data_IF_941906883301
#
_entry.id   IF_941906883301
#
_cell.length_a   1.000
_cell.length_b   1.000
_cell.length_c   1.000
_cell.angle_alpha   90.00
_cell.angle_beta   90.00
_cell.angle_gamma   90.00
#
_symmetry.space_group_name_H-M   'P 1'
#
loop_
_entity.id
_entity.type
_entity.pdbx_description
1 polymer ?
#
# COMPACT_ATOMS: atom_id res chain seq x y z
N UNK A 1 -0.72 41.36 -69.99
CA UNK A 1 -1.64 39.71 -69.46
C UNK A 1 -0.27 38.93 -68.24
N UNK A 2 0.63 39.30 -68.22
CA UNK A 2 1.77 38.83 -67.31
C UNK A 2 2.15 39.76 -65.65
N UNK A 3 1.61 40.84 -66.01
CA UNK A 3 1.45 41.89 -64.97
C UNK A 3 0.13 42.17 -63.92
N UNK A 4 -1.27 41.23 -64.25
CA UNK A 4 -2.32 40.49 -63.82
C UNK A 4 -1.85 38.79 -62.94
N UNK A 5 -1.28 38.11 -63.75
CA UNK A 5 -0.82 36.77 -63.15
C UNK A 5 0.27 37.02 -61.58
N UNK A 6 0.73 38.25 -62.01
CA UNK A 6 1.41 37.81 -60.58
C UNK A 6 0.91 38.58 -59.12
N UNK A 7 0.12 39.77 -59.77
CA UNK A 7 -0.41 40.14 -58.40
C UNK A 7 -1.88 39.00 -58.00
N UNK A 8 -2.33 38.03 -59.17
CA UNK A 8 -3.12 37.11 -58.21
C UNK A 8 -2.45 35.58 -57.91
N UNK A 9 -1.17 35.67 -58.00
CA UNK A 9 -0.02 34.96 -57.40
C UNK A 9 0.07 35.24 -55.82
N UNK A 10 0.51 36.67 -55.52
CA UNK A 10 0.88 37.52 -53.82
C UNK A 10 -0.70 37.51 -53.12
N UNK A 11 -1.76 37.93 -54.05
CA UNK A 11 -3.12 37.70 -53.05
C UNK A 11 -3.13 36.11 -52.50
N UNK A 12 -2.92 34.97 -53.45
CA UNK A 12 -2.93 33.51 -52.89
C UNK A 12 -1.66 33.83 -51.43
N UNK A 13 -0.55 34.03 -51.66
CA UNK A 13 0.14 33.85 -50.78
C UNK A 13 0.05 34.44 -48.99
N UNK A 14 -0.97 35.62 -49.96
CA UNK A 14 -1.30 36.82 -48.43
C UNK A 14 -2.58 35.87 -47.60
N UNK A 15 -3.26 35.38 -48.78
CA UNK A 15 -4.40 34.95 -47.99
C UNK A 15 -4.28 33.00 -46.91
N UNK A 16 -2.91 32.31 -47.86
CA UNK A 16 -2.64 31.63 -47.19
C UNK A 16 -2.35 31.52 -45.59
N UNK A 17 -1.63 33.11 -45.60
CA UNK A 17 -0.69 33.38 -44.10
C UNK A 17 -2.10 33.53 -43.37
N UNK A 18 -2.69 34.61 -44.02
CA UNK A 18 -4.09 34.94 -42.42
C UNK A 18 -4.92 33.46 -42.51
N UNK A 19 -5.11 32.09 -42.95
CA UNK A 19 -5.73 31.53 -42.74
C UNK A 19 -5.05 30.81 -41.78
N UNK A 20 -3.93 30.36 -41.41
CA UNK A 20 -3.25 29.80 -40.71
C UNK A 20 -3.39 30.39 -39.43
N UNK A 21 -2.81 31.77 -39.26
CA UNK A 21 -3.47 32.18 -37.65
C UNK A 21 -4.62 32.15 -37.38
N UNK A 22 -5.57 32.33 -38.79
CA UNK A 22 -7.11 31.75 -38.24
C UNK A 22 -6.98 30.59 -37.51
N UNK A 23 -6.52 29.52 -37.58
CA UNK A 23 -6.25 27.87 -37.07
C UNK A 23 -6.25 28.29 -35.40
N UNK A 24 -5.12 28.48 -35.31
CA UNK A 24 -4.08 29.50 -33.89
C UNK A 24 -5.64 29.86 -32.75
N UNK A 25 -6.30 31.24 -33.70
CA UNK A 25 -7.38 32.17 -32.78
C UNK A 25 -8.35 31.16 -32.68
N UNK A 26 -8.81 30.16 -33.71
CA UNK A 26 -9.86 28.93 -33.84
C UNK A 26 -9.74 27.84 -32.43
N UNK A 27 -8.42 27.53 -32.48
CA UNK A 27 -7.96 26.86 -31.31
C UNK A 27 -8.45 27.60 -29.67
N UNK A 28 -7.52 28.63 -30.07
CA UNK A 28 -7.87 29.50 -28.46
C UNK A 28 -9.49 29.98 -28.26
N UNK A 29 -10.30 30.04 -29.11
CA UNK A 29 -11.54 30.29 -29.28
C UNK A 29 -12.24 28.74 -28.19
N UNK A 30 -11.99 27.63 -29.21
CA UNK A 30 -12.60 26.47 -28.37
C UNK A 30 -12.01 26.03 -27.26
N UNK A 31 -10.49 26.90 -26.79
CA UNK A 31 -10.33 26.25 -25.13
C UNK A 31 -11.19 27.73 -24.36
N UNK A 32 -11.32 28.80 -24.36
CA UNK A 32 -12.47 29.61 -23.76
C UNK A 32 -13.14 28.90 -24.06
N UNK A 33 -13.90 28.49 -25.06
CA UNK A 33 -15.55 28.20 -24.65
C UNK A 33 -15.78 27.17 -23.55
N UNK A 34 -14.56 25.96 -23.37
CA UNK A 34 -14.60 25.54 -22.50
C UNK A 34 -14.69 25.90 -20.82
N UNK A 35 -14.21 27.09 -20.69
CA UNK A 35 -13.90 27.50 -19.58
C UNK A 35 -15.49 28.41 -19.27
N UNK A 36 -15.91 28.87 -19.91
CA UNK A 36 -17.58 29.54 -20.29
C UNK A 36 -19.05 28.29 -19.89
N UNK A 37 -18.51 26.89 -20.15
CA UNK A 37 -19.22 26.44 -20.55
C UNK A 37 -19.19 25.05 -19.02
N UNK A 38 -20.14 26.00 -17.90
CA UNK A 38 -20.21 24.84 -16.89
C UNK A 38 -21.42 24.05 -16.57
N UNK A 39 -22.17 23.63 -17.28
CA UNK A 39 -23.10 22.25 -17.54
C UNK A 39 -22.95 21.84 -19.03
N UNK A 40 -21.97 21.60 -19.38
CA UNK A 40 -21.98 20.61 -20.66
C UNK A 40 -21.68 19.69 -19.98
N UNK A 41 -22.33 18.43 -20.63
CA UNK A 41 -21.75 17.27 -20.88
C UNK A 41 -21.02 16.65 -21.20
N UNK A 42 -20.24 15.72 -20.56
CA UNK A 42 -19.07 14.91 -21.21
C UNK A 42 -18.72 15.32 -22.94
N UNK A 43 -19.96 14.22 -23.36
CA UNK A 43 -20.20 14.31 -24.88
C UNK A 43 -19.54 15.40 -25.76
N UNK A 44 -20.14 16.73 -24.98
CA UNK A 44 -20.29 18.35 -25.36
C UNK A 44 -18.87 18.57 -25.00
N UNK A 45 -18.18 18.55 -24.27
CA UNK A 45 -16.54 18.81 -23.78
C UNK A 45 -16.04 18.34 -24.67
N UNK A 46 -15.90 16.57 -24.87
CA UNK A 46 -15.11 15.75 -25.82
C UNK A 46 -14.96 16.41 -27.20
N UNK A 47 -16.64 16.69 -27.75
CA UNK A 47 -16.10 17.79 -28.99
C UNK A 47 -15.97 19.18 -29.05
N UNK A 48 -15.55 19.63 -28.28
CA UNK A 48 -14.89 20.76 -28.19
C UNK A 48 -13.25 20.54 -28.29
N UNK A 49 -13.04 19.70 -27.34
CA UNK A 49 -12.17 19.41 -27.16
C UNK A 49 -11.11 19.08 -28.25
N UNK A 50 -11.65 18.42 -29.15
CA UNK A 50 -10.99 17.32 -30.45
C UNK A 50 -11.53 18.63 -31.72
N UNK A 51 -12.70 19.53 -31.73
CA UNK A 51 -12.65 20.31 -32.50
C UNK A 51 -11.16 21.36 -32.47
N UNK A 52 -10.67 21.97 -31.05
CA UNK A 52 -10.01 22.37 -30.71
C UNK A 52 -8.70 22.09 -31.36
N UNK A 53 -8.34 20.70 -30.60
CA UNK A 53 -7.02 19.66 -31.21
C UNK A 53 -7.22 19.62 -32.87
N UNK A 54 -8.27 19.42 -33.67
CA UNK A 54 -7.87 19.55 -35.00
C UNK A 54 -7.71 21.12 -35.76
N UNK A 55 -7.97 22.13 -35.01
CA UNK A 55 -7.35 23.45 -35.36
C UNK A 55 -5.93 23.74 -35.04
N UNK A 56 -5.45 22.89 -33.89
CA UNK A 56 -3.83 22.71 -33.71
C UNK A 56 -3.25 21.83 -34.56
N UNK A 57 -3.79 20.11 -35.09
CA UNK A 57 -3.25 19.50 -36.05
C UNK A 57 -2.76 20.65 -37.60
N UNK A 58 -3.66 20.98 -37.94
CA UNK A 58 -4.11 22.18 -39.17
C UNK A 58 -2.29 22.89 -39.34
N UNK A 59 -2.51 23.62 -37.49
CA UNK A 59 -1.42 25.03 -37.31
C UNK A 59 -0.19 24.55 -37.16
N UNK A 60 0.04 23.03 -36.23
CA UNK A 60 1.34 22.46 -36.70
C UNK A 60 1.61 21.96 -37.63
N UNK A 61 1.11 21.32 -38.96
CA UNK A 61 1.28 20.99 -40.31
C UNK A 61 2.03 22.08 -41.12
N UNK A 62 1.85 23.50 -40.69
CA UNK A 62 2.08 24.59 -41.72
C UNK A 62 3.36 24.76 -40.94
N UNK A 63 3.96 25.27 -42.26
CA UNK A 63 5.66 25.95 -42.35
C UNK A 63 5.94 27.25 -41.68
N UNK A 64 4.95 28.14 -41.96
CA UNK A 64 5.49 29.21 -41.09
C UNK A 64 4.83 29.21 -39.58
N UNK A 65 3.80 27.84 -39.12
CA UNK A 65 3.25 28.25 -37.72
C UNK A 65 3.76 27.02 -36.79
N UNK A 66 4.52 25.96 -37.86
CA UNK A 66 4.76 24.82 -36.72
C UNK A 66 6.15 24.94 -35.85
N UNK A 67 6.84 26.41 -36.27
CA UNK A 67 8.15 26.46 -34.95
C UNK A 67 7.37 27.52 -34.36
N UNK A 68 6.38 27.85 -34.01
CA UNK A 68 5.69 28.51 -33.06
C UNK A 68 5.20 27.78 -32.19
N UNK A 69 5.36 28.73 -30.71
CA UNK A 69 4.68 28.01 -29.83
C UNK A 69 3.58 28.07 -29.14
N UNK A 70 2.70 29.21 -29.43
CA UNK A 70 1.06 28.71 -29.37
C UNK A 70 0.53 27.26 -29.79
N UNK A 71 0.81 26.87 -31.09
CA UNK A 71 -0.48 25.98 -31.73
C UNK A 71 0.37 24.60 -31.08
N UNK A 72 1.45 24.75 -30.35
CA UNK A 72 2.25 23.13 -29.48
C UNK A 72 1.52 23.31 -28.43
N UNK A 73 1.72 24.33 -27.54
CA UNK A 73 1.22 24.83 -25.82
C UNK A 73 -0.68 24.46 -26.14
N UNK A 74 -1.19 24.76 -26.73
CA UNK A 74 -3.01 24.60 -26.72
C UNK A 74 -2.91 23.25 -27.50
N UNK A 75 -2.20 22.55 -28.47
CA UNK A 75 -2.22 21.13 -28.72
C UNK A 75 -1.94 20.16 -27.62
N UNK A 76 -0.96 20.42 -26.70
CA UNK A 76 -0.84 20.39 -25.28
C UNK A 76 -1.88 20.06 -24.31
N UNK A 77 -2.94 21.20 -24.23
CA UNK A 77 -3.70 21.67 -23.37
C UNK A 77 -5.01 20.75 -23.80
N UNK A 78 -5.02 20.43 -25.26
CA UNK A 78 -6.59 19.74 -25.53
C UNK A 78 -6.03 18.58 -25.70
N UNK A 79 -5.34 17.83 -25.48
CA UNK A 79 -4.93 16.64 -25.78
C UNK A 79 -4.74 15.83 -24.56
N UNK A 80 -3.93 16.74 -23.79
CA UNK A 80 -4.12 16.67 -22.07
C UNK A 80 -5.34 16.18 -21.58
N UNK A 81 -6.02 17.63 -21.62
CA UNK A 81 -7.72 17.44 -21.09
C UNK A 81 -8.38 16.25 -21.61
N UNK A 82 -8.77 16.02 -22.78
CA UNK A 82 -9.33 14.96 -23.14
C UNK A 82 -8.73 13.49 -22.79
N UNK A 83 -7.26 13.16 -22.33
CA UNK A 83 -6.87 12.24 -21.77
C UNK A 83 -6.74 12.40 -20.22
N UNK A 84 -7.51 13.40 -19.52
CA UNK A 84 -7.87 12.99 -18.54
C UNK A 84 -9.62 12.73 -18.27
N UNK A 85 -10.43 13.30 -19.16
CA UNK A 85 -11.58 13.74 -18.74
C UNK A 85 -12.43 11.87 -19.72
N UNK A 86 -11.82 11.68 -20.40
CA UNK A 86 -12.21 10.40 -21.46
C UNK A 86 -12.22 9.01 -20.71
N UNK A 87 -13.04 9.32 -19.98
CA UNK A 87 -12.76 8.19 -19.03
C UNK A 87 -13.62 6.96 -19.65
N UNK A 88 -14.27 6.97 -20.50
CA UNK A 88 -15.16 5.86 -21.23
C UNK A 88 -14.23 5.36 -22.29
N UNK A 89 -13.40 5.78 -23.02
CA UNK A 89 -12.36 4.89 -24.15
C UNK A 89 -10.73 5.25 -23.20
N UNK A 90 -10.26 4.05 -22.59
CA UNK A 90 -9.40 3.97 -22.32
C UNK A 90 -8.03 4.27 -23.25
N UNK A 91 -8.28 3.88 -24.57
CA UNK A 91 -7.12 3.54 -25.18
C UNK A 91 -7.06 4.95 -26.28
N UNK A 92 -8.45 5.40 -26.48
CA UNK A 92 -7.85 6.70 -26.40
C UNK A 92 -7.34 7.93 -25.68
N UNK A 93 -7.60 7.70 -23.96
CA UNK A 93 -7.12 8.63 -23.17
C UNK A 93 -5.51 8.69 -23.19
N UNK A 94 -5.67 6.89 -23.44
CA UNK A 94 -3.90 6.53 -23.44
C UNK A 94 -3.26 7.40 -24.91
N UNK A 95 -3.72 7.50 -25.89
CA UNK A 95 -3.50 7.85 -27.29
C UNK A 95 -3.65 9.52 -27.37
N UNK A 96 -4.66 9.89 -26.46
CA UNK A 96 -4.35 11.50 -26.00
C UNK A 96 -3.25 11.78 -25.51
N UNK A 97 -2.96 11.09 -24.38
CA UNK A 97 -1.65 11.47 -23.46
C UNK A 97 -0.48 11.75 -24.27
N UNK A 98 0.18 10.32 -25.21
CA UNK A 98 1.18 10.74 -25.86
C UNK A 98 0.93 11.94 -26.49
N UNK A 99 0.18 12.43 -27.68
CA UNK A 99 -0.26 13.80 -28.49
C UNK A 99 0.29 14.94 -27.12
N UNK A 100 -0.48 14.39 -25.60
CA UNK A 100 0.05 15.40 -25.26
C UNK A 100 1.49 15.67 -24.88
N UNK A 101 2.44 14.61 -24.39
CA UNK A 101 3.19 14.35 -23.87
C UNK A 101 4.48 14.78 -24.84
N UNK A 102 4.09 14.90 -26.33
CA UNK A 102 5.12 14.72 -27.49
C UNK A 102 4.96 16.58 -27.64
N UNK A 103 3.44 16.93 -27.43
CA UNK A 103 3.36 18.82 -27.69
C UNK A 103 3.97 19.20 -26.43
N UNK A 104 3.91 18.62 -25.13
CA UNK A 104 4.39 19.70 -23.97
C UNK A 104 6.22 19.01 -24.43
N UNK A 105 6.48 18.95 -25.03
CA UNK A 105 8.22 18.72 -24.83
C UNK A 105 8.44 19.30 -26.07
N UNK A 106 7.45 19.61 -27.19
CA UNK A 106 8.22 20.60 -28.41
C UNK A 106 7.79 22.13 -28.15
N UNK A 107 6.75 22.24 -27.12
CA UNK A 107 6.10 23.53 -26.80
C UNK A 107 7.24 24.55 -25.83
N UNK A 108 8.42 23.01 -24.85
CA UNK A 108 8.94 23.74 -24.29
C UNK A 108 10.35 24.27 -24.96
N UNK A 109 10.39 23.34 -26.26
CA UNK A 109 11.63 23.53 -26.45
C UNK A 109 11.70 25.07 -27.10
N UNK A 110 10.60 24.93 -27.72
CA UNK A 110 9.94 26.65 -28.65
C UNK A 110 9.82 28.05 -27.65
N UNK A 111 9.65 27.47 -26.15
CA UNK A 111 9.16 28.58 -25.31
C UNK A 111 10.66 29.02 -24.64
N UNK A 112 11.39 29.86 -25.40
CA UNK A 112 12.43 31.20 -24.70
C UNK A 112 11.95 31.96 -24.08
N UNK A 113 10.78 32.21 -24.12
CA UNK A 113 10.22 33.70 -23.23
C UNK A 113 9.52 33.34 -21.99
N UNK A 114 9.09 32.11 -21.99
CA UNK A 114 8.20 31.43 -21.10
C UNK A 114 6.88 32.08 -21.35
N UNK A 115 6.17 32.94 -22.80
CA UNK A 115 5.13 33.19 -23.22
C UNK A 115 3.80 32.29 -22.79
N UNK A 116 4.08 30.51 -22.90
CA UNK A 116 3.21 29.87 -22.97
C UNK A 116 3.40 28.77 -21.51
N UNK A 117 4.08 29.27 -20.89
CA UNK A 117 4.76 28.77 -19.46
C UNK A 117 3.07 27.95 -18.67
N UNK A 118 2.22 28.95 -18.42
CA UNK A 118 1.08 28.18 -17.64
C UNK A 118 0.39 27.35 -18.72
N UNK A 119 0.14 26.95 -19.89
CA UNK A 119 -0.34 26.50 -20.67
C UNK A 119 0.25 25.01 -20.70
N UNK A 120 1.70 25.02 -20.34
CA UNK A 120 2.75 23.97 -20.56
C UNK A 120 2.40 23.06 -19.78
N UNK A 121 2.39 23.84 -18.55
CA UNK A 121 2.40 23.51 -17.09
C UNK A 121 1.04 22.62 -16.63
N UNK A 122 0.12 23.40 -16.87
CA UNK A 122 -1.62 23.14 -16.73
C UNK A 122 -2.16 21.59 -17.68
N UNK A 123 -0.91 21.60 -19.15
CA UNK A 123 -1.07 20.66 -20.38
C UNK A 123 -0.47 19.17 -19.26
N UNK A 124 1.14 20.03 -18.63
CA UNK A 124 1.87 17.96 -18.03
C UNK A 124 0.36 17.98 -16.30
N UNK A 125 0.59 18.82 -16.00
CA UNK A 125 -0.98 18.37 -14.49
C UNK A 125 -1.72 17.61 -14.86
N UNK A 126 -2.69 18.09 -16.27
CA UNK A 126 -3.74 16.99 -16.78
C UNK A 126 -3.13 15.66 -17.16
N UNK A 127 -1.63 15.35 -17.60
CA UNK A 127 -1.46 13.87 -18.06
C UNK A 127 -1.24 13.90 -16.64
N UNK A 128 -0.10 14.10 -15.83
CA UNK A 128 -0.55 13.42 -14.60
C UNK A 128 -1.28 13.21 -13.51
N UNK A 129 -2.36 13.79 -13.29
CA UNK A 129 -3.57 13.33 -13.25
C UNK A 129 -4.03 12.85 -14.05
N UNK A 130 -3.93 12.74 -15.32
CA UNK A 130 -4.90 11.63 -15.75
C UNK A 130 -4.39 9.86 -15.92
N UNK A 131 -2.94 9.92 -15.73
CA UNK A 131 -2.49 8.45 -15.52
C UNK A 131 -2.67 7.94 -13.94
N UNK A 132 -2.50 8.95 -12.91
CA UNK A 132 -2.91 8.82 -11.40
C UNK A 132 -4.63 8.13 -11.65
N UNK A 133 -5.96 8.94 -12.14
CA UNK A 133 -7.05 8.55 -12.00
C UNK A 133 -7.36 7.46 -12.93
N UNK A 134 -6.38 6.71 -14.45
CA UNK A 134 -6.28 5.47 -14.76
C UNK A 134 -6.12 4.15 -13.60
N UNK A 135 -4.90 4.76 -12.79
CA UNK A 135 -4.78 4.09 -11.67
C UNK A 135 -5.49 3.79 -10.95
N UNK A 136 -6.37 4.26 -10.28
CA UNK A 136 -7.31 4.21 -9.48
C UNK A 136 -8.55 3.96 -9.63
N UNK A 137 -9.25 3.98 -10.96
CA UNK A 137 -10.64 3.76 -11.83
C UNK A 137 -9.67 1.75 -12.31
N UNK A 138 -8.45 1.69 -12.96
CA UNK A 138 -8.17 0.15 -13.04
C UNK A 138 -8.41 -0.38 -11.48
N UNK A 139 -7.82 -0.24 -10.50
CA UNK A 139 -8.24 -0.65 -9.09
C UNK A 139 -9.50 -0.89 -8.80
N UNK A 140 -10.02 0.02 -8.70
CA UNK A 140 -11.63 -0.02 -8.51
C UNK A 140 -12.52 -1.09 -9.09
N UNK A 141 -12.41 -1.48 -10.59
CA UNK A 141 -12.50 -2.33 -11.49
C UNK A 141 -11.73 -3.74 -10.92
N UNK A 142 -10.57 -3.64 -10.43
CA UNK A 142 -10.38 -4.82 -9.81
C UNK A 142 -9.03 -5.49 -10.95
N UNK A 143 -9.20 -4.61 -11.82
CA UNK A 143 -8.01 -4.76 -12.63
C UNK A 143 -6.49 -3.99 -12.29
N UNK A 144 -6.14 -4.82 -11.11
CA UNK A 144 -4.60 -4.53 -10.55
C UNK A 144 -3.49 -4.68 -11.55
N UNK A 145 -3.18 -5.06 -12.71
CA UNK A 145 -2.04 -5.12 -13.65
C UNK A 145 -2.26 -3.69 -13.74
N UNK A 146 -3.13 -3.41 -14.52
CA UNK A 146 -3.55 -2.10 -14.97
C UNK A 146 -3.26 -0.75 -13.82
N UNK A 147 -3.74 -1.01 -12.68
CA UNK A 147 -3.55 -0.10 -11.54
C UNK A 147 -2.27 -0.19 -11.22
N UNK A 148 -1.54 -1.14 -11.38
CA UNK A 148 0.44 -1.30 -11.00
C UNK A 148 1.10 -0.60 -12.17
N UNK A 149 0.61 -0.55 -13.71
CA UNK A 149 1.41 -0.37 -14.38
C UNK A 149 1.06 1.19 -14.42
N UNK A 150 0.00 2.08 -14.37
CA UNK A 150 -0.28 3.13 -14.25
C UNK A 150 0.38 3.73 -12.60
N UNK A 151 0.11 3.36 -11.26
CA UNK A 151 1.25 4.03 -10.36
C UNK A 151 2.34 3.77 -10.90
N UNK A 152 3.15 2.67 -11.41
CA UNK A 152 4.44 2.80 -11.62
C UNK A 152 5.18 4.09 -12.72
N UNK A 153 3.96 4.51 -13.43
CA UNK A 153 4.59 5.15 -14.64
C UNK A 153 3.91 6.78 -13.41
N UNK A 154 3.17 6.69 -12.22
CA UNK A 154 3.07 8.21 -11.60
C UNK A 154 4.89 8.04 -10.58
N UNK A 155 5.18 7.04 -10.41
CA UNK A 155 6.26 7.13 -9.30
C UNK A 155 7.48 7.61 -10.46
N UNK A 156 7.48 7.06 -11.82
CA UNK A 156 8.49 7.63 -12.56
C UNK A 156 8.57 9.30 -13.06
N UNK A 157 7.01 9.49 -12.97
CA UNK A 157 7.12 10.87 -13.49
C UNK A 157 6.99 11.90 -12.26
N UNK A 158 6.93 11.15 -10.58
CA UNK A 158 6.65 12.26 -9.52
C UNK A 158 7.74 11.37 -8.63
N UNK A 159 9.25 11.17 -8.40
CA UNK A 159 10.06 10.04 -7.64
C UNK A 159 9.90 10.57 -6.37
N UNK A 160 9.33 11.53 -5.92
CA UNK A 160 9.15 12.08 -4.48
C UNK A 160 8.43 11.69 -4.43
N UNK A 161 6.75 11.50 -5.04
CA UNK A 161 5.64 10.86 -4.34
C UNK A 161 4.72 9.92 -3.75
N UNK A 162 5.26 9.85 -2.27
CA UNK A 162 5.60 8.71 -1.46
C UNK A 162 3.56 7.72 -1.81
N UNK A 163 2.84 8.74 -2.12
CA UNK A 163 1.45 7.89 -2.01
C UNK A 163 1.43 6.96 -3.20
N UNK A 164 2.32 7.52 -4.45
CA UNK A 164 1.88 6.87 -5.54
C UNK A 164 2.97 5.06 -5.56
N UNK A 165 4.30 5.20 -4.75
CA UNK A 165 4.94 4.33 -4.17
C UNK A 165 3.96 3.61 -3.66
N UNK A 166 3.20 4.02 -2.70
CA UNK A 166 2.13 3.20 -1.52
C UNK A 166 1.32 2.49 -2.41
N UNK A 167 0.53 3.45 -3.23
CA UNK A 167 -0.66 2.59 -4.49
C UNK A 167 0.35 1.49 -5.85
N UNK A 168 1.37 1.69 -5.97
CA UNK A 168 2.16 0.78 -7.04
C UNK A 168 1.92 -0.59 -5.77
N UNK A 169 2.81 -0.69 -4.74
CA UNK A 169 2.95 -1.30 -3.77
C UNK A 169 1.55 -1.94 -3.38
N UNK A 170 0.43 -1.82 -2.93
CA UNK A 170 -0.90 -2.54 -3.14
C UNK A 170 -1.26 -3.42 -4.40
N UNK A 171 -1.34 -2.59 -5.52
CA UNK A 171 -1.78 -3.36 -6.54
C UNK A 171 -0.77 -4.57 -6.72
N UNK A 172 0.54 -4.13 -6.87
CA UNK A 172 1.47 -5.26 -7.02
C UNK A 172 1.62 -6.19 -5.78
N UNK A 173 0.85 -5.93 -4.57
CA UNK A 173 0.09 -7.22 -4.05
C UNK A 173 -0.94 -8.07 -4.24
N UNK A 174 -2.11 -7.19 -5.09
CA UNK A 174 -3.01 -7.99 -5.84
C UNK A 174 -2.39 -8.52 -6.83
N UNK A 175 -1.49 -8.33 -7.46
CA UNK A 175 -1.35 -9.26 -8.61
C UNK A 175 0.09 -10.19 -8.22
N UNK A 176 0.47 -10.39 -6.76
CA UNK A 176 1.27 -11.19 -6.29
C UNK A 176 2.74 -11.12 -6.36
N UNK A 177 3.17 -9.80 -7.08
CA UNK A 177 4.20 -9.12 -7.48
C UNK A 177 4.88 -8.70 -6.08
N UNK A 178 5.18 -9.77 -5.16
CA UNK A 178 5.40 -9.28 -3.47
C UNK A 178 6.90 -9.33 -3.67
N UNK A 179 7.87 -9.30 -4.34
CA UNK A 179 9.33 -8.36 -4.28
C UNK A 179 8.81 -6.94 -4.74
N UNK A 180 7.89 -6.71 -5.84
CA UNK A 180 7.84 -5.52 -6.36
C UNK A 180 6.97 -4.58 -5.34
N UNK A 181 6.08 -4.89 -4.60
CA UNK A 181 5.29 -4.38 -3.17
C UNK A 181 6.49 -4.23 -2.24
N UNK A 182 7.00 -4.89 -1.89
CA UNK A 182 8.49 -5.08 -0.81
C UNK A 182 9.04 -3.05 -1.08
N UNK A 183 9.59 -3.73 -2.28
CA UNK A 183 10.13 -2.37 -2.96
C UNK A 183 10.01 -1.15 -2.82
N UNK A 184 8.63 -0.83 -3.32
CA UNK A 184 7.70 0.30 -3.31
C UNK A 184 7.25 0.61 -2.10
N UNK A 185 6.63 0.01 -1.27
CA UNK A 185 6.69 0.02 0.49
C UNK A 185 8.14 0.80 1.06
N UNK A 186 8.99 0.19 0.87
CA UNK A 186 10.25 0.47 1.32
C UNK A 186 10.98 1.94 1.08
N UNK A 187 10.44 1.96 -0.61
CA UNK A 187 10.99 3.12 -1.29
C UNK A 187 9.47 4.57 -0.46
N UNK A 188 8.46 4.22 -0.26
CA UNK A 188 8.08 5.20 0.06
C UNK A 188 8.17 5.46 1.74
N UNK A 189 8.37 4.34 2.60
CA UNK A 189 9.46 4.74 3.63
C UNK A 189 10.34 5.14 3.87
N UNK A 190 11.34 5.69 2.90
CA UNK A 190 12.53 6.00 2.60
C UNK A 190 12.18 7.90 2.52
N UNK A 191 10.98 7.85 1.52
CA UNK A 191 10.77 9.04 1.04
C UNK A 191 10.04 9.81 1.98
N UNK A 192 9.63 9.72 3.58
CA UNK A 192 8.92 9.71 4.69
C UNK A 192 7.35 9.58 4.44
N UNK A 193 6.98 8.44 4.37
CA UNK A 193 5.57 8.24 3.91
C UNK A 193 4.96 8.29 5.52
N UNK A 194 3.89 9.10 6.01
CA UNK A 194 3.25 9.20 7.05
C UNK A 194 3.18 7.63 8.01
N UNK A 195 2.28 6.74 7.16
CA UNK A 195 2.31 5.95 7.84
C UNK A 195 3.09 4.77 7.69
N UNK A 196 4.15 5.52 7.93
CA UNK A 196 5.66 4.42 7.15
C UNK A 196 5.57 3.06 8.84
N UNK A 197 5.06 2.88 9.42
CA UNK A 197 5.28 2.09 10.27
C UNK A 197 4.02 0.85 10.22
N UNK A 198 3.22 0.89 9.24
CA UNK A 198 2.04 0.35 8.89
C UNK A 198 2.90 -0.11 7.87
N UNK A 199 3.17 0.60 7.19
CA UNK A 199 3.79 -0.23 5.71
C UNK A 199 5.19 -1.06 6.13
N UNK A 200 5.63 -0.91 6.96
CA UNK A 200 6.88 -1.61 7.57
C UNK A 200 6.38 -3.18 8.24
N UNK A 201 4.96 -2.84 8.76
CA UNK A 201 4.34 -4.12 9.28
C UNK A 201 3.70 -4.83 7.79
N UNK A 202 3.56 -4.06 7.62
CA UNK A 202 2.88 -5.04 5.85
C UNK A 202 4.00 -5.73 4.86
N UNK A 203 5.72 -5.00 4.97
CA UNK A 203 6.70 -5.61 4.13
C UNK A 203 6.75 -7.18 4.90
N UNK A 204 7.02 -7.14 6.58
CA UNK A 204 6.81 -8.33 7.51
C UNK A 204 6.05 -9.09 7.03
N UNK A 205 4.91 -8.71 7.26
CA UNK A 205 3.74 -9.68 7.16
C UNK A 205 3.79 -10.19 5.71
N UNK A 206 3.95 -9.46 4.54
CA UNK A 206 4.22 -10.47 3.23
C UNK A 206 5.58 -11.34 3.00
N UNK A 207 6.84 -11.01 3.58
CA UNK A 207 7.46 -11.64 3.92
C UNK A 207 7.61 -13.18 4.02
N UNK A 208 6.73 -12.91 5.74
CA UNK A 208 6.57 -14.16 6.30
C UNK A 208 5.34 -15.12 5.71
N UNK A 209 4.29 -14.48 5.27
CA UNK A 209 3.28 -15.28 4.97
C UNK A 209 3.06 -15.40 3.15
N UNK A 210 3.94 -14.50 2.26
CA UNK A 210 3.54 -15.00 0.91
C UNK A 210 4.86 -15.36 0.18
N UNK A 211 6.12 -14.41 0.89
CA UNK A 211 7.34 -15.31 0.20
C UNK A 211 8.10 -16.32 1.09
N UNK A 212 7.30 -16.73 1.92
CA UNK A 212 7.63 -18.03 3.14
C UNK A 212 9.28 -17.65 3.45
N UNK A 213 9.91 -16.57 3.51
CA UNK A 213 11.31 -16.43 4.02
C UNK A 213 11.54 -15.97 5.72
N UNK A 214 11.82 -17.37 6.02
CA UNK A 214 11.34 -17.03 7.03
C UNK A 214 12.45 -16.50 8.07
N UNK A 215 13.90 -16.20 7.05
CA UNK A 215 15.21 -15.93 7.57
C UNK A 215 15.39 -14.33 7.41
N UNK A 216 14.45 -13.73 5.88
CA UNK A 216 14.43 -12.17 5.83
C UNK A 216 13.43 -11.80 6.60
N UNK A 217 12.38 -12.43 7.36
CA UNK A 217 11.00 -12.13 7.93
C UNK A 217 11.88 -11.40 9.06
N UNK A 218 12.86 -12.31 9.93
CA UNK A 218 13.62 -12.22 11.03
C UNK A 218 14.50 -11.33 11.19
N UNK A 219 15.08 -11.38 10.07
CA UNK A 219 15.70 -9.50 10.23
C UNK A 219 14.96 -8.55 10.08
N UNK A 220 13.73 -8.12 9.54
CA UNK A 220 12.77 -7.50 9.10
C UNK A 220 12.29 -7.03 10.49
N UNK A 221 11.86 -8.49 11.53
CA UNK A 221 11.08 -8.39 12.54
C UNK A 221 12.44 -7.52 13.52
N UNK A 222 13.20 -7.74 13.76
CA UNK A 222 14.35 -7.43 14.79
C UNK A 222 14.26 -5.69 13.92
N UNK A 223 14.39 -5.41 13.09
CA UNK A 223 14.85 -4.00 12.46
C UNK A 223 13.55 -3.71 12.93
N UNK A 224 12.57 -3.77 12.97
CA UNK A 224 11.36 -3.04 13.53
C UNK A 224 11.02 -3.16 14.61
N UNK A 225 11.78 -3.88 15.68
CA UNK A 225 11.60 -3.75 16.39
C UNK A 225 12.54 -2.58 17.37
N UNK A 226 13.81 -2.48 16.72
CA UNK A 226 14.57 -1.71 16.69
C UNK A 226 14.20 -0.31 16.65
N UNK A 227 13.53 -0.15 15.50
CA UNK A 227 12.62 0.76 14.99
C UNK A 227 11.44 1.77 15.51
N UNK A 228 10.52 0.49 15.60
CA UNK A 228 9.30 1.18 16.60
C UNK A 228 9.46 0.65 17.81
N UNK A 229 10.05 0.60 18.82
CA UNK A 229 10.36 0.06 20.33
C UNK A 229 8.57 -0.07 20.92
N UNK A 230 8.07 1.35 20.73
CA UNK A 230 6.92 1.29 21.48
C UNK A 230 5.77 0.25 20.50
N UNK A 231 5.77 -0.44 19.53
CA UNK A 231 4.99 -1.63 18.74
C UNK A 231 4.90 -2.38 19.24
N UNK A 232 4.19 -3.02 19.81
CA UNK A 232 3.71 -4.50 20.08
C UNK A 232 3.88 -5.42 19.59
N UNK A 233 3.28 -5.11 17.80
CA UNK A 233 3.10 -6.31 16.84
C UNK A 233 4.54 -6.51 16.60
N UNK A 234 5.60 -6.36 16.64
CA UNK A 234 7.09 -6.54 16.23
C UNK A 234 7.53 -7.30 17.31
N UNK A 235 7.26 -7.10 18.74
CA UNK A 235 7.76 -8.02 19.79
C UNK A 235 6.76 -9.32 20.26
N UNK A 236 5.65 -9.24 19.56
CA UNK A 236 4.47 -10.28 19.93
C UNK A 236 5.37 -11.24 18.68
N UNK A 237 5.10 -10.81 17.40
CA UNK A 237 5.60 -11.97 16.27
C UNK A 237 7.10 -12.76 16.48
N UNK A 238 7.75 -12.38 16.74
CA UNK A 238 9.38 -12.65 17.23
C UNK A 238 8.82 -13.57 18.74
N UNK A 239 7.80 -13.13 19.26
CA UNK A 239 7.25 -13.78 20.52
C UNK A 239 6.85 -15.33 19.91
N UNK A 240 5.86 -14.95 19.21
CA UNK A 240 4.89 -16.47 18.56
C UNK A 240 5.93 -17.25 18.08
N UNK A 241 7.26 -16.86 17.04
CA UNK A 241 7.91 -17.53 16.40
C UNK A 241 9.27 -18.15 17.28
N UNK A 242 9.03 -17.53 18.58
CA UNK A 242 10.14 -18.06 19.05
C UNK A 242 9.61 -19.75 20.18
N UNK A 243 8.05 -19.01 20.87
CA UNK A 243 7.22 -19.89 21.28
C UNK A 243 7.23 -21.59 20.41
N UNK A 244 7.09 -21.23 19.01
CA UNK A 244 6.69 -22.31 17.96
C UNK A 244 7.90 -22.81 17.65
N UNK A 245 9.08 -22.52 17.98
CA UNK A 245 10.55 -23.01 17.68
C UNK A 245 10.97 -23.70 19.09
N UNK A 246 10.08 -23.52 19.95
CA UNK A 246 10.49 -24.25 21.76
C UNK A 246 11.76 -23.34 22.35
N UNK A 247 12.23 -22.19 21.84
CA UNK A 247 13.15 -20.92 22.59
C UNK A 247 12.31 -20.71 24.04
N UNK A 248 12.44 -21.23 24.62
CA UNK A 248 11.72 -20.69 26.07
C UNK A 248 12.44 -19.24 26.56
N UNK A 249 13.76 -19.53 26.63
CA UNK A 249 14.01 -18.34 27.30
C UNK A 249 13.89 -17.32 26.53
N UNK A 250 14.19 -17.10 25.32
CA UNK A 250 13.82 -15.79 24.05
C UNK A 250 12.37 -15.22 24.28
N UNK A 251 11.34 -16.40 24.08
CA UNK A 251 10.46 -16.05 24.09
C UNK A 251 9.66 -15.62 25.48
N UNK A 252 10.24 -16.02 26.66
CA UNK A 252 9.95 -15.17 28.06
C UNK A 252 10.89 -14.17 28.27
N UNK A 253 12.02 -13.52 27.93
CA UNK A 253 12.05 -12.56 27.81
C UNK A 253 11.23 -11.27 26.82
N UNK A 254 10.99 -11.54 25.68
CA UNK A 254 10.17 -10.93 24.99
C UNK A 254 8.76 -10.40 25.17
N UNK A 255 8.41 -11.71 26.10
CA UNK A 255 6.95 -11.86 27.32
C UNK A 255 7.06 -10.67 27.99
N UNK A 256 8.20 -10.97 28.94
CA UNK A 256 8.28 -9.74 30.06
C UNK A 256 8.36 -8.21 29.49
N UNK A 257 8.94 -8.39 28.34
CA UNK A 257 8.92 -6.97 27.78
C UNK A 257 7.38 -6.47 27.54
N UNK A 258 6.49 -7.04 26.66
CA UNK A 258 4.93 -7.00 26.62
C UNK A 258 4.50 -6.32 27.78
N UNK A 259 4.63 -7.52 28.64
CA UNK A 259 4.09 -7.15 29.98
C UNK A 259 4.10 -6.10 31.01
N UNK A 260 5.70 -5.58 30.72
CA UNK A 260 6.02 -4.54 30.93
C UNK A 260 5.44 -3.29 30.61
N UNK A 261 5.08 -3.15 29.13
CA UNK A 261 4.54 -2.11 28.15
C UNK A 261 2.89 -2.16 28.71
N UNK A 262 2.53 -3.05 29.19
CA UNK A 262 1.28 -3.36 28.44
C UNK A 262 0.71 -4.50 30.20
N UNK A 263 0.88 -4.52 31.31
CA UNK A 263 0.46 -5.06 32.28
C UNK A 263 -0.92 -5.77 32.56
N UNK A 264 -1.93 -4.67 31.72
CA UNK A 264 -3.38 -5.15 31.78
C UNK A 264 -3.52 -5.92 30.48
N UNK A 265 -2.48 -6.47 30.12
CA UNK A 265 -2.91 -7.49 28.19
C UNK A 265 -2.98 -8.78 29.19
N UNK A 266 -4.91 -9.59 28.55
CA UNK A 266 -4.79 -10.86 29.26
C UNK A 266 -3.89 -11.91 28.32
N UNK A 267 -3.55 -11.58 26.69
CA UNK A 267 -3.01 -12.37 26.45
C UNK A 267 -1.38 -12.78 26.74
N UNK A 268 -0.76 -11.63 27.09
CA UNK A 268 0.44 -11.49 27.28
C UNK A 268 0.67 -12.43 28.60
N UNK A 269 0.14 -12.29 29.86
CA UNK A 269 -0.30 -13.24 30.83
C UNK A 269 -0.36 -14.37 30.81
N UNK A 270 -0.89 -15.23 29.66
CA UNK A 270 -1.64 -15.95 28.82
C UNK A 270 -0.40 -17.06 28.55
N UNK A 271 -0.03 -16.10 27.30
CA UNK A 271 1.35 -16.46 26.70
C UNK A 271 2.17 -16.71 27.82
N UNK A 272 2.58 -16.21 28.57
CA UNK A 272 4.14 -16.48 29.30
C UNK A 272 3.73 -17.41 30.45
N UNK A 273 2.32 -17.87 30.40
CA UNK A 273 1.84 -19.26 31.99
C UNK A 273 2.05 -20.08 30.95
N UNK A 274 1.87 -20.18 29.51
CA UNK A 274 1.97 -21.39 28.69
C UNK A 274 3.41 -21.61 28.43
N UNK A 275 4.53 -20.52 28.72
CA UNK A 275 5.77 -21.19 28.48
C UNK A 275 6.36 -21.94 29.79
N UNK A 276 5.98 -21.66 31.27
CA UNK A 276 5.98 -22.13 31.97
C UNK A 276 5.07 -23.72 32.03
N UNK A 277 4.04 -23.69 31.64
CA UNK A 277 3.10 -25.02 31.29
C UNK A 277 3.55 -26.31 30.87
N UNK A 278 4.36 -25.70 29.30
CA UNK A 278 4.54 -26.08 28.41
C UNK A 278 6.20 -26.93 28.80
N UNK A 279 6.56 -26.17 29.89
CA UNK A 279 8.14 -27.08 30.40
C UNK A 279 7.83 -27.85 31.15
N UNK A 280 6.71 -27.78 31.99
CA UNK A 280 5.61 -28.68 32.91
C UNK A 280 5.50 -30.21 31.72
N UNK A 281 4.93 -29.70 31.44
CA UNK A 281 4.28 -30.81 29.93
C UNK A 281 5.30 -31.85 29.28
N UNK A 282 6.55 -31.07 29.06
CA UNK A 282 7.40 -31.58 28.47
C UNK A 282 8.32 -32.48 29.41
N UNK A 283 8.17 -32.23 30.99
CA UNK A 283 9.04 -32.87 31.83
C UNK A 283 8.05 -33.75 32.57
N UNK A 284 6.26 -33.91 31.81
CA UNK A 284 5.51 -35.22 32.50
C UNK A 284 6.01 -36.07 31.21
N UNK A 285 6.08 -36.17 30.17
CA UNK A 285 6.03 -36.67 28.70
C UNK A 285 7.29 -37.70 29.58
N UNK A 286 8.22 -36.99 29.28
CA UNK A 286 9.86 -37.57 29.65
C UNK A 286 9.86 -38.59 30.72
N UNK A 287 9.21 -38.06 32.10
CA UNK A 287 8.86 -38.52 33.26
C UNK A 287 8.33 -40.46 32.64
N UNK A 288 7.01 -39.97 32.05
CA UNK A 288 6.21 -41.02 31.68
C UNK A 288 6.95 -42.20 30.92
N UNK A 289 8.05 -41.98 30.57
CA UNK A 289 8.93 -43.02 29.81
C UNK A 289 10.20 -43.93 30.93
N UNK A 290 9.97 -43.20 32.17
CA UNK A 290 10.69 -43.77 32.87
C UNK A 290 10.52 -45.11 33.50
N UNK A 291 11.83 -45.90 33.73
CA UNK A 291 11.15 -47.30 34.19
C UNK A 291 10.87 -47.67 35.46
N UNK A 292 9.75 -48.12 36.21
CA UNK A 292 9.02 -48.41 37.38
C UNK A 292 10.08 -48.53 38.86
N UNK A 293 11.65 -48.96 38.54
CA UNK A 293 12.54 -48.84 39.30
C UNK A 293 12.99 -47.61 39.74
N UNK A 294 12.81 -46.38 38.86
CA UNK A 294 13.43 -44.88 38.95
C UNK A 294 13.07 -44.45 39.83
N UNK A 295 12.56 -44.41 40.96
CA UNK A 295 11.73 -43.66 41.89
C UNK A 295 12.15 -42.20 42.13
N UNK A 296 13.76 -41.78 42.12
CA UNK A 296 14.49 -40.84 42.47
C UNK A 296 14.35 -39.65 41.43
N UNK A 297 14.58 -40.45 39.99
CA UNK A 297 14.38 -40.02 38.30
C UNK A 297 13.15 -39.22 38.50
N UNK A 298 12.24 -40.23 38.86
CA UNK A 298 10.43 -39.96 39.14
C UNK A 298 10.56 -38.84 39.81
N UNK A 299 10.88 -38.72 40.78
CA UNK A 299 10.52 -37.67 42.57
C UNK A 299 11.17 -36.13 41.95
N UNK A 300 12.30 -36.66 41.42
CA UNK A 300 13.09 -35.31 40.69
C UNK A 300 11.83 -34.79 39.87
N UNK A 301 11.65 -34.99 38.84
CA UNK A 301 11.10 -34.77 37.67
C UNK A 301 9.84 -34.68 38.50
N UNK A 302 8.96 -34.79 38.92
CA UNK A 302 7.52 -34.28 39.93
C UNK A 302 7.77 -33.42 40.28
N UNK A 303 9.11 -32.60 41.48
CA UNK A 303 9.04 -31.82 42.19
C UNK A 303 9.66 -30.26 40.55
N UNK A 304 11.08 -30.61 39.80
CA UNK A 304 10.30 -29.95 38.54
C UNK A 304 8.88 -29.80 38.13
N UNK A 305 8.12 -30.19 37.68
CA UNK A 305 7.09 -30.11 36.96
C UNK A 305 6.25 -29.43 37.87
N UNK A 306 5.94 -29.81 39.31
CA UNK A 306 5.37 -29.12 40.09
C UNK A 306 6.16 -27.37 40.07
N UNK A 307 7.13 -27.26 40.26
CA UNK A 307 7.72 -25.74 40.13
C UNK A 307 7.55 -24.60 39.19
N UNK A 308 7.78 -25.61 37.75
CA UNK A 308 7.14 -24.69 36.74
C UNK A 308 5.10 -24.98 36.73
N UNK A 309 4.83 -25.41 36.93
CA UNK A 309 2.90 -25.83 37.33
C UNK A 309 2.78 -23.97 38.74
N UNK A 310 3.76 -24.02 39.65
CA UNK A 310 3.63 -22.96 40.21
C UNK A 310 3.28 -21.60 39.84
N UNK A 311 4.64 -21.67 38.99
CA UNK A 311 4.99 -20.43 38.14
C UNK A 311 3.73 -20.32 37.35
N UNK A 312 3.12 -21.50 36.34
CA UNK A 312 2.47 -20.32 35.31
C UNK A 312 0.62 -20.33 35.86
N UNK A 313 0.78 -20.74 37.75
CA UNK A 313 -1.04 -20.53 38.19
C UNK A 313 -1.02 -19.24 38.12
N UNK A 314 -0.10 -18.48 38.81
CA UNK A 314 -0.45 -16.84 38.75
C UNK A 314 -0.97 -15.81 37.31
N UNK A 315 0.03 -16.59 36.86
CA UNK A 315 -0.32 -15.72 34.93
C UNK A 315 -1.77 -16.19 34.77
N UNK A 316 -1.75 -17.40 34.56
CA UNK A 316 -3.12 -17.81 33.96
C UNK A 316 -4.42 -17.12 35.16
N UNK A 317 -4.31 -16.84 36.38
CA UNK A 317 -5.03 -16.52 37.51
C UNK A 317 -5.24 -14.68 36.54
N UNK A 318 -4.38 -13.95 36.49
CA UNK A 318 -4.27 -12.95 36.34
C UNK A 318 -4.53 -12.99 34.69
N UNK A 319 -4.50 -13.70 33.87
CA UNK A 319 -5.16 -13.57 32.63
C UNK A 319 -6.84 -13.75 32.80
N UNK A 320 -7.16 -14.55 33.50
CA UNK A 320 -8.33 -14.50 33.45
C UNK A 320 -9.75 -13.35 34.29
N UNK A 321 -8.84 -13.02 35.01
CA UNK A 321 -9.07 -11.55 36.20
C UNK A 321 -8.89 -10.54 34.72
N UNK A 322 -8.31 -10.22 34.09
CA UNK A 322 -8.37 -9.43 33.19
C UNK A 322 -9.02 -9.75 31.95
N UNK A 323 -9.25 -11.27 31.37
CA UNK A 323 -10.70 -11.53 30.88
C UNK A 323 -11.23 -12.87 31.09
N UNK A 324 -12.48 -12.73 32.03
CA UNK A 324 -13.38 -13.38 32.82
C UNK A 324 -13.62 -14.89 30.93
N UNK A 325 -13.33 -14.50 30.08
CA UNK A 325 -13.80 -15.00 28.76
C UNK A 325 -12.58 -16.02 28.39
N UNK A 326 -11.31 -15.65 28.91
CA UNK A 326 -10.58 -16.20 28.07
C UNK A 326 -10.26 -17.95 28.45
N UNK A 327 -10.94 -18.98 27.68
CA UNK A 327 -11.18 -20.64 27.70
C UNK A 327 -9.93 -21.02 27.76
N UNK A 328 -8.82 -20.80 27.08
CA UNK A 328 -7.53 -21.45 26.96
C UNK A 328 -7.29 -21.03 28.42
N UNK A 329 -6.92 -19.97 29.05
CA UNK A 329 -6.27 -20.11 30.76
C UNK A 329 -7.44 -20.76 31.42
N UNK A 330 -8.60 -20.83 31.38
CA UNK A 330 -9.28 -21.54 32.43
C UNK A 330 -9.46 -22.98 32.36
N UNK A 331 -9.26 -24.02 30.65
CA UNK A 331 -8.41 -24.91 30.23
C UNK A 331 -7.03 -25.70 31.09
N UNK A 332 -6.50 -24.65 31.23
CA UNK A 332 -5.13 -25.17 31.88
C UNK A 332 -5.38 -25.09 33.06
N UNK A 333 -5.80 -24.15 34.15
CA UNK A 333 -6.01 -23.98 35.18
C UNK A 333 -7.00 -25.22 35.51
N UNK A 334 -7.99 -25.88 34.82
CA UNK A 334 -8.54 -27.14 35.57
C UNK A 334 -7.50 -28.15 35.03
N UNK A 335 -6.90 -28.30 34.03
CA UNK A 335 -5.69 -29.34 34.46
C UNK A 335 -5.09 -29.58 35.07
N UNK A 336 -4.12 -28.08 35.87
CA UNK A 336 -3.50 -27.72 37.32
C UNK A 336 -4.30 -28.39 38.06
N UNK A 337 -5.24 -27.93 38.02
CA UNK A 337 -6.37 -28.32 39.72
C UNK A 337 -6.64 -29.84 39.64
N UNK A 338 -6.74 -30.32 38.05
CA UNK A 338 -6.26 -31.90 38.64
C UNK A 338 -5.46 -32.48 39.11
N UNK A 339 -4.13 -32.01 38.38
CA UNK A 339 -2.71 -32.51 38.83
C UNK A 339 -2.18 -32.07 40.80
N UNK A 340 -2.95 -31.11 40.61
CA UNK A 340 -2.79 -30.84 42.34
C UNK A 340 -3.87 -31.66 43.12
N UNK A 341 -4.62 -32.17 42.60
CA UNK A 341 -5.90 -32.73 43.22
C UNK A 341 -6.38 -31.50 44.02
N UNK A 342 -6.51 -30.43 43.65
CA UNK A 342 -7.60 -29.11 43.90
C UNK A 342 -8.72 -29.49 43.45
N UNK A 343 -9.82 -30.37 43.76
CA UNK A 343 -11.48 -30.51 43.50
C UNK A 343 -11.72 -29.28 43.86
N UNK A 344 -11.68 -28.26 45.05
CA UNK A 344 -12.35 -27.14 44.94
C UNK A 344 -12.36 -26.07 44.05
N UNK A 345 -11.13 -25.72 43.98
CA UNK A 345 -10.33 -25.14 42.51
C UNK A 345 -10.95 -25.71 41.20
N UNK A 346 -10.79 -27.02 41.31
CA UNK A 346 -11.52 -26.82 40.03
C UNK A 346 -12.83 -27.52 39.77
N UNK A 347 -13.75 -27.45 40.09
CA UNK A 347 -14.79 -27.12 40.24
C UNK A 347 -15.37 -25.82 40.29
N UNK A 348 -14.85 -24.67 40.60
CA UNK A 348 -14.65 -23.18 40.41
C UNK A 348 -14.94 -23.19 38.86
N UNK A 349 -13.81 -23.43 38.26
CA UNK A 349 -13.03 -23.40 36.92
C UNK A 349 -13.85 -23.69 36.20
N UNK A 350 -14.06 -25.31 36.38
CA UNK A 350 -15.63 -25.67 35.37
C UNK A 350 -16.80 -24.90 35.50
N UNK A 351 -17.30 -24.81 36.57
CA UNK A 351 -18.57 -24.21 36.38
C UNK A 351 -18.27 -22.71 35.77
N UNK A 352 -17.03 -22.00 36.17
CA UNK A 352 -16.85 -20.83 34.52
C UNK A 352 -16.80 -21.12 33.66
N UNK A 353 -15.92 -22.42 32.87
CA UNK A 353 -16.59 -23.04 31.66
C UNK A 353 -17.63 -23.28 30.94
N UNK A 354 -18.28 -24.18 31.72
CA UNK A 354 -19.81 -24.05 31.55
C UNK A 354 -20.57 -23.11 31.28
N UNK A 355 -20.31 -22.16 32.13
CA UNK A 355 -20.74 -20.56 31.45
C UNK A 355 -20.44 -19.79 30.76
N UNK A 356 -19.42 -19.78 30.09
CA UNK A 356 -19.22 -19.54 28.81
C UNK A 356 -19.65 -20.37 27.25
N UNK A 357 -19.86 -21.85 27.49
CA UNK A 357 -20.14 -22.97 26.30
C UNK A 357 -21.00 -23.70 27.12
N UNK A 358 -22.51 -23.06 27.30
CA UNK A 358 -23.82 -23.34 27.56
C UNK A 358 -23.68 -25.45 26.41
N UNK A 359 -24.06 -26.46 27.38
CA UNK A 359 -24.17 -27.54 26.07
C UNK A 359 -25.88 -27.10 25.26
#
# INVERSE_FOLDING_TARGET
MKKILFSLLLLGVGSFANAQRNEIIEAQKQWNLLALGKDKTLAENLKTLNEGLAHTDKAIAHEKTKDQVEPWSYRALFASRIALIDSLDLANSIAKQKIAEEAIEKAKALDKKGSEKDNIEDAALNVDMAVNNRGIFAYKKKDFLGAFNAFTEVTKRHPSDTGSYVNAGVAAKEIEKYPEAISNFKKAIELGYPDHKILFMDIVNTTFSKLKDTTAGMVLLEEGAAKYPDESYFIGLQTDIYIKRGDIAKSQELLSKLIASDPNNSLYQYLMGNTYFNQALAIQTERSKLDAKSTKAFDEMTAKMGKFIDQSVPLYLKAIELDPKNVNALENLKTIYVFKNDTVKYEEIKKRLDAINPE
#
